data_IF_830536376428
#
_entry.id   IF_830536376428
#
_cell.length_a   1.000
_cell.length_b   1.000
_cell.length_c   1.000
_cell.angle_alpha   90.00
_cell.angle_beta   90.00
_cell.angle_gamma   90.00
#
_symmetry.space_group_name_H-M   'P 1'
#
loop_
_entity.id
_entity.type
_entity.pdbx_description
1 polymer ?
#
# COMPACT_ATOMS: atom_id res chain seq x y z
N UNK A 1 20.73 14.65 3.97
CA UNK A 1 21.02 13.47 4.79
C UNK A 1 19.97 12.47 5.40
N UNK A 2 18.86 12.04 4.91
CA UNK A 2 17.90 10.95 6.24
C UNK A 2 17.57 10.04 5.71
N UNK A 3 17.88 9.12 4.00
CA UNK A 3 17.40 8.21 4.17
C UNK A 3 17.94 7.23 4.40
N UNK A 4 17.41 6.42 5.89
CA UNK A 4 17.81 5.78 7.01
C UNK A 4 16.84 5.48 8.05
N UNK A 5 15.47 5.68 7.57
CA UNK A 5 14.57 5.64 8.61
C UNK A 5 13.70 3.49 8.84
N UNK A 6 14.40 3.37 7.46
CA UNK A 6 13.82 1.54 7.50
C UNK A 6 15.58 1.29 7.99
N UNK A 7 16.19 1.40 8.02
CA UNK A 7 17.65 1.13 8.61
C UNK A 7 18.63 0.65 7.60
N UNK A 8 18.28 1.70 6.59
CA UNK A 8 18.84 1.10 4.56
C UNK A 8 18.47 -0.28 4.37
N UNK A 9 17.40 -0.83 4.26
CA UNK A 9 16.66 -1.78 4.16
C UNK A 9 17.72 -2.63 2.73
N UNK A 10 16.87 -1.58 1.85
CA UNK A 10 17.42 -1.55 0.26
C UNK A 10 18.51 -1.89 0.50
N UNK A 11 19.77 -1.00 1.09
CA UNK A 11 21.27 -0.96 0.64
C UNK A 11 21.42 -2.46 0.91
N UNK A 12 21.42 -3.17 2.34
CA UNK A 12 21.77 -3.98 2.67
C UNK A 12 21.74 -4.90 1.67
N UNK A 13 19.68 -5.02 1.57
CA UNK A 13 19.85 -6.11 0.67
C UNK A 13 19.92 -5.82 -0.81
N UNK A 14 20.52 -4.64 -1.78
CA UNK A 14 21.14 -4.09 -2.75
C UNK A 14 22.71 -5.15 -2.31
N UNK A 15 23.43 -4.77 -1.38
CA UNK A 15 24.73 -4.99 -1.27
C UNK A 15 25.18 -6.46 -1.07
N UNK A 16 23.93 -7.52 -0.34
CA UNK A 16 24.27 -8.82 -0.42
C UNK A 16 23.38 -9.75 -1.29
N UNK A 17 22.44 -8.81 -2.02
CA UNK A 17 22.37 -9.37 -3.63
C UNK A 17 23.17 -9.80 -4.55
N UNK A 18 24.01 -8.27 -4.49
CA UNK A 18 24.91 -8.39 -5.88
C UNK A 18 26.33 -8.71 -5.06
N UNK A 19 26.70 -9.16 -3.60
CA UNK A 19 28.13 -9.72 -2.89
C UNK A 19 27.94 -10.86 -2.79
N UNK A 20 26.26 -11.91 -2.48
CA UNK A 20 26.51 -13.11 -1.98
C UNK A 20 24.91 -13.69 -2.97
N UNK A 21 24.87 -13.56 -4.50
CA UNK A 21 24.05 -14.07 -5.13
C UNK A 21 23.41 -15.96 -4.73
N UNK A 22 22.79 -15.47 -4.45
CA UNK A 22 21.96 -17.43 -4.74
C UNK A 22 22.13 -17.94 -6.21
N UNK A 23 21.75 -18.99 -6.08
CA UNK A 23 22.34 -19.94 -7.28
C UNK A 23 21.11 -19.71 -8.21
N UNK A 24 20.92 -18.75 -9.50
CA UNK A 24 20.43 -18.94 -10.32
C UNK A 24 20.14 -19.50 -11.49
N UNK A 25 20.50 -20.91 -11.02
CA UNK A 25 20.15 -21.93 -12.19
C UNK A 25 18.62 -22.24 -13.07
N UNK A 26 17.72 -21.95 -12.39
CA UNK A 26 16.44 -22.06 -13.13
C UNK A 26 15.89 -20.64 -12.95
N UNK A 27 15.16 -21.30 -14.22
CA UNK A 27 14.11 -19.68 -14.65
C UNK A 27 13.27 -19.03 -13.85
N UNK A 28 12.98 -19.75 -12.45
CA UNK A 28 12.38 -19.31 -11.70
C UNK A 28 13.29 -18.49 -10.42
N UNK A 29 14.12 -19.44 -10.21
CA UNK A 29 15.43 -18.52 -9.38
C UNK A 29 15.67 -17.37 -10.17
N UNK A 30 16.03 -17.01 -11.50
CA UNK A 30 16.63 -16.16 -11.86
C UNK A 30 15.09 -15.10 -12.19
N UNK A 31 13.85 -15.67 -12.52
CA UNK A 31 12.75 -14.57 -12.37
C UNK A 31 12.57 -13.77 -11.11
N UNK A 32 12.81 -14.72 -9.74
CA UNK A 32 12.57 -14.20 -8.51
C UNK A 32 14.14 -13.32 -8.09
N UNK A 33 15.21 -13.60 -8.90
CA UNK A 33 15.97 -12.41 -8.60
C UNK A 33 15.79 -11.24 -9.59
N UNK A 34 15.25 -10.75 -10.54
CA UNK A 34 15.06 -10.33 -11.37
C UNK A 34 13.58 -9.24 -10.46
N UNK A 35 12.85 -10.15 -9.44
CA UNK A 35 11.57 -9.92 -9.10
C UNK A 35 12.52 -8.81 -7.69
N UNK A 36 13.51 -9.37 -7.00
CA UNK A 36 14.11 -8.67 -5.75
C UNK A 36 14.65 -7.33 -6.04
N UNK A 37 15.21 -7.12 -7.71
CA UNK A 37 15.36 -6.08 -7.87
C UNK A 37 14.65 -4.70 -7.51
N UNK A 38 13.61 -5.17 -8.23
CA UNK A 38 12.13 -4.14 -8.50
C UNK A 38 11.82 -3.88 -6.83
N UNK A 39 12.01 -5.05 -5.87
CA UNK A 39 12.04 -4.73 -4.44
C UNK A 39 13.03 -4.38 -3.79
N UNK A 40 13.63 -3.92 -4.02
CA UNK A 40 14.89 -3.14 -3.77
C UNK A 40 14.11 -1.91 -3.83
N UNK A 41 14.49 -1.43 -5.36
CA UNK A 41 13.64 -0.38 -5.71
C UNK A 41 12.45 0.38 -5.23
N UNK A 42 11.63 -0.50 -4.57
CA UNK A 42 9.65 0.14 -3.93
C UNK A 42 10.44 0.81 -2.39
N UNK A 43 11.61 -0.37 -1.61
CA UNK A 43 11.99 -0.57 -0.52
C UNK A 43 12.63 1.07 -0.44
N UNK A 44 13.65 1.08 -0.73
CA UNK A 44 14.41 3.12 -1.67
C UNK A 44 13.50 3.75 -1.56
N UNK A 45 12.37 3.47 -2.28
CA UNK A 45 11.62 4.77 -2.43
C UNK A 45 10.43 5.47 -1.12
N UNK A 46 9.96 3.78 -0.83
CA UNK A 46 9.58 4.09 0.34
C UNK A 46 10.17 5.11 1.65
N UNK A 47 11.50 4.84 1.75
CA UNK A 47 12.56 5.05 2.44
C UNK A 47 12.80 6.34 2.47
N UNK A 48 12.87 6.81 1.33
CA UNK A 48 13.06 8.01 1.02
C UNK A 48 11.60 8.88 1.13
N UNK A 49 10.66 8.49 1.05
CA UNK A 49 9.41 9.04 1.03
C UNK A 49 8.93 9.49 2.63
N UNK A 50 9.57 8.48 3.52
CA UNK A 50 9.10 8.28 4.73
C UNK A 50 10.77 8.90 5.23
N UNK A 51 11.12 9.26 4.85
CA UNK A 51 12.49 10.05 5.51
C UNK A 51 12.73 11.94 4.99
N UNK A 52 11.34 11.96 4.24
CA UNK A 52 10.61 13.58 3.56
C UNK A 52 12.21 13.57 2.05
N UNK A 53 12.81 12.91 1.92
CA UNK A 53 13.48 13.07 0.98
C UNK A 53 12.67 12.85 -0.69
N UNK A 54 12.06 12.52 -0.61
CA UNK A 54 10.66 12.38 -2.02
C UNK A 54 9.26 12.89 -1.38
N UNK A 55 8.43 13.02 -2.31
CA UNK A 55 7.15 13.57 -1.94
C UNK A 55 6.51 12.32 -1.97
N UNK A 56 4.91 12.80 -0.60
CA UNK A 56 4.50 11.55 -0.65
C UNK A 56 3.66 10.62 -1.98
N UNK A 57 3.96 9.98 -2.47
CA UNK A 57 3.11 9.04 -3.67
C UNK A 57 3.94 8.61 -4.23
N UNK A 58 5.28 9.65 -4.72
CA UNK A 58 6.20 9.55 -5.64
C UNK A 58 6.96 7.34 -5.46
N UNK A 59 6.77 7.09 -4.95
CA UNK A 59 7.17 5.84 -4.08
C UNK A 59 6.14 4.78 -5.04
N UNK A 60 5.09 4.87 -5.46
CA UNK A 60 3.68 3.79 -6.10
C UNK A 60 3.96 3.41 -7.65
N UNK A 61 4.97 4.03 -8.12
CA UNK A 61 5.24 3.28 -9.91
C UNK A 61 6.09 2.52 -9.12
N UNK A 62 6.97 2.17 -8.42
CA UNK A 62 7.86 1.38 -7.70
C UNK A 62 7.42 0.03 -6.91
N UNK A 63 6.57 0.39 -6.40
CA UNK A 63 5.66 -0.50 -5.37
C UNK A 63 4.33 -0.91 -6.51
N UNK A 64 4.05 -0.90 -7.54
CA UNK A 64 3.25 -1.57 -8.34
C UNK A 64 3.78 -1.98 -9.16
N UNK A 65 5.21 -1.61 -9.56
CA UNK A 65 6.00 -2.86 -10.72
C UNK A 65 6.37 -4.01 -9.62
N UNK A 66 6.44 -4.16 -8.40
CA UNK A 66 6.54 -5.09 -7.14
C UNK A 66 5.25 -6.06 -7.08
N UNK A 67 4.22 -5.08 -7.66
CA UNK A 67 2.78 -6.23 -7.20
C UNK A 67 2.90 -6.70 -8.49
N UNK A 68 2.12 -7.99 -8.24
CA UNK A 68 1.49 -8.47 -9.12
C UNK A 68 0.14 -8.44 -9.38
N UNK A 69 -0.95 -8.39 -10.37
CA UNK A 69 -2.12 -8.01 -10.01
C UNK A 69 -3.05 -8.15 -8.83
N UNK A 70 -2.81 -9.87 -8.89
CA UNK A 70 -3.24 -10.55 -7.47
C UNK A 70 -3.05 -9.86 -6.32
N UNK A 71 -1.77 -9.46 -5.56
CA UNK A 71 -1.21 -9.21 -4.47
C UNK A 71 -1.77 -7.70 -4.32
N UNK A 72 -1.82 -6.73 -5.51
CA UNK A 72 -2.57 -5.43 -5.16
C UNK A 72 -3.89 -5.40 -4.61
N UNK A 73 -4.70 -6.37 -5.77
CA UNK A 73 -6.13 -6.63 -5.38
C UNK A 73 -6.31 -7.08 -3.76
N UNK A 74 -5.27 -8.02 -3.49
CA UNK A 74 -5.63 -8.72 -2.13
C UNK A 74 -5.36 -7.47 -0.86
N UNK A 75 -4.46 -6.66 -1.40
CA UNK A 75 -4.17 -5.13 -0.30
C UNK A 75 -5.70 -4.25 -0.92
N UNK A 76 -6.10 -3.91 -1.35
CA UNK A 76 -7.39 -3.33 -1.79
C UNK A 76 -8.76 -4.08 -0.92
N UNK A 77 -8.34 -5.54 -1.12
CA UNK A 77 -9.69 -6.51 -0.57
C UNK A 77 -9.14 -6.00 1.29
N UNK A 78 -7.99 -6.34 1.72
CA UNK A 78 -7.79 -6.09 3.00
C UNK A 78 -8.19 -4.54 3.74
N UNK A 79 -8.14 -3.69 3.06
CA UNK A 79 -8.48 -2.24 3.22
C UNK A 79 -9.85 -1.85 3.22
N UNK A 80 -10.61 -2.49 2.32
CA UNK A 80 -12.48 -3.04 2.30
C UNK A 80 -12.49 -3.40 3.92
N UNK A 81 -11.84 -4.71 4.37
CA UNK A 81 -12.31 -5.38 5.43
C UNK A 81 -12.15 -4.35 6.14
N UNK A 82 -10.86 -3.83 6.83
CA UNK A 82 -10.90 -2.44 7.46
C UNK A 82 -12.08 -1.06 8.03
N UNK A 83 -11.89 -1.10 6.66
CA UNK A 83 -13.25 0.00 6.55
C UNK A 83 -14.11 -0.58 6.95
N UNK A 84 -14.83 -1.77 6.74
CA UNK A 84 -16.07 -2.34 7.24
C UNK A 84 -16.45 -2.88 8.48
N UNK A 85 -15.47 -2.70 9.01
CA UNK A 85 -15.24 -2.87 10.61
C UNK A 85 -15.26 -1.64 11.43
N UNK A 86 -14.51 -0.62 10.94
CA UNK A 86 -15.00 0.33 11.18
C UNK A 86 -15.92 1.44 10.99
N UNK A 87 -17.08 1.30 10.16
CA UNK A 87 -18.49 1.80 9.85
C UNK A 87 -19.02 0.69 10.09
N UNK A 88 -20.17 1.11 11.31
CA UNK A 88 -21.32 0.47 11.64
C UNK A 88 -21.77 -0.36 10.21
N UNK A 89 -22.31 -1.60 10.40
CA UNK A 89 -23.16 -2.48 9.39
C UNK A 89 -24.24 -1.82 9.17
N UNK A 90 -25.15 -0.44 9.27
CA UNK A 90 -26.29 0.05 9.41
C UNK A 90 -25.87 0.99 7.96
N UNK A 91 -24.63 1.78 8.48
CA UNK A 91 -23.98 2.58 6.96
C UNK A 91 -23.85 1.76 6.01
N UNK A 92 -23.03 0.41 6.11
CA UNK A 92 -22.95 0.00 4.77
C UNK A 92 -23.70 -0.10 3.87
N UNK A 93 -24.09 0.32 3.04
CA UNK A 93 -25.36 0.18 1.88
C UNK A 93 -25.24 -0.21 0.97
N UNK A 94 -26.15 -0.94 -0.30
CA UNK A 94 -25.59 -1.74 -1.38
C UNK A 94 -25.45 -0.40 -2.28
N UNK A 95 -25.42 1.08 -2.05
CA UNK A 95 -25.45 1.75 -3.30
C UNK A 95 -23.49 2.21 -2.91
N UNK A 96 -23.06 2.11 -1.78
CA UNK A 96 -21.73 2.14 -1.25
C UNK A 96 -20.71 0.21 -1.72
N UNK A 97 -21.63 -0.51 -1.94
CA UNK A 97 -21.54 -1.71 -2.38
C UNK A 97 -20.90 -1.95 -3.70
N UNK A 98 -22.16 -1.33 -4.94
CA UNK A 98 -21.80 -1.04 -6.01
C UNK A 98 -20.97 0.24 -6.30
N UNK A 99 -20.60 1.11 -5.46
CA UNK A 99 -19.86 2.07 -6.16
C UNK A 99 -18.19 1.82 -5.72
N UNK A 100 -17.99 0.70 -4.81
CA UNK A 100 -16.69 -0.04 -4.41
C UNK A 100 -16.15 -1.17 -5.52
N UNK A 101 -17.24 -1.33 -6.03
CA UNK A 101 -17.73 -2.53 -7.29
C UNK A 101 -17.02 -2.07 -8.77
N UNK A 102 -16.98 -0.70 -8.49
CA UNK A 102 -16.79 0.18 -10.12
C UNK A 102 -15.64 1.10 -10.08
N UNK A 103 -15.09 0.85 -8.64
CA UNK A 103 -14.11 1.74 -8.83
C UNK A 103 -12.82 1.37 -8.41
N UNK A 104 -12.01 1.07 -9.44
CA UNK A 104 -10.30 1.16 -9.91
C UNK A 104 -10.16 1.71 -11.29
N UNK A 105 -9.23 2.62 -11.03
CA UNK A 105 -8.32 2.83 -10.70
C UNK A 105 -8.33 4.44 -10.27
N UNK A 106 -9.27 5.56 -10.25
CA UNK A 106 -9.13 7.03 -9.96
C UNK A 106 -10.11 7.61 -8.36
N UNK A 107 -9.94 6.72 -7.83
CA UNK A 107 -11.07 6.91 -6.17
C UNK A 107 -10.32 6.83 -5.33
N UNK A 108 -8.93 6.80 -4.87
CA UNK A 108 -8.39 7.14 -3.57
C UNK A 108 -8.90 8.48 -2.90
N UNK A 109 -8.69 9.72 -3.68
CA UNK A 109 -9.38 11.11 -2.75
C UNK A 109 -10.90 10.97 -2.87
N UNK A 110 -11.95 10.53 -4.01
CA UNK A 110 -13.33 10.57 -3.65
C UNK A 110 -13.76 10.07 -2.53
N UNK A 111 -12.89 8.74 -2.19
CA UNK A 111 -13.27 7.97 -0.74
C UNK A 111 -12.61 8.51 0.52
N UNK A 112 -11.60 9.09 0.79
CA UNK A 112 -10.70 9.71 1.43
C UNK A 112 -12.25 11.18 1.86
N UNK A 113 -12.55 12.06 0.95
CA UNK A 113 -13.46 13.05 1.30
C UNK A 113 -14.67 12.31 1.56
N UNK A 114 -15.26 11.21 1.55
CA UNK A 114 -16.62 10.35 2.06
C UNK A 114 -16.26 10.43 3.36
N UNK A 115 -14.91 9.59 3.55
CA UNK A 115 -14.92 8.88 5.03
C UNK A 115 -14.26 10.48 6.12
N UNK A 116 -14.30 11.88 5.47
CA UNK A 116 -14.27 12.94 6.06
C UNK A 116 -15.44 13.28 6.54
N UNK A 117 -16.56 13.82 5.55
CA UNK A 117 -17.71 13.74 5.34
C UNK A 117 -18.72 12.81 6.52
N UNK A 118 -18.31 11.56 6.67
CA UNK A 118 -18.72 10.53 8.06
C UNK A 118 -18.38 11.19 9.42
N UNK A 119 -17.02 11.46 9.38
CA UNK A 119 -16.55 11.59 10.83
C UNK A 119 -17.00 13.25 11.36
N UNK A 120 -17.34 14.09 10.24
CA UNK A 120 -18.34 15.20 10.72
C UNK A 120 -19.63 14.96 11.26
N UNK A 121 -20.17 13.87 10.57
CA UNK A 121 -21.90 13.65 10.74
C UNK A 121 -22.22 13.67 11.68
N UNK A 122 -21.18 13.15 12.78
CA UNK A 122 -21.20 12.98 14.40
C UNK A 122 -21.15 13.00 15.25
N UNK A 123 -21.24 14.46 16.28
CA UNK A 123 -21.38 14.24 17.64
C UNK A 123 -21.78 13.20 18.33
N UNK A 124 -21.50 12.34 18.57
CA UNK A 124 -22.59 11.19 19.40
C UNK A 124 -22.42 12.29 20.63
N UNK A 125 -24.32 12.03 20.85
CA UNK A 125 -24.98 12.32 22.04
C UNK A 125 -24.98 10.76 22.90
N UNK A 126 -24.65 11.12 23.87
CA UNK A 126 -24.57 9.78 24.76
C UNK A 126 -26.37 9.56 25.13
N UNK A 127 -26.31 7.98 25.56
CA UNK A 127 -28.01 8.32 25.47
C UNK A 127 -28.33 8.30 27.08
N UNK A 128 -29.86 9.23 26.80
CA UNK A 128 -30.00 9.45 28.23
C UNK A 128 -30.08 8.21 29.61
N UNK A 129 -29.55 8.53 31.00
CA UNK A 129 -29.46 7.82 32.00
C UNK A 129 -30.86 7.42 32.12
#
# INVERSE_FOLDING_TARGET
MSGGSMNYLYSKLEYDLESSPFERNTPQREAFWQHMQKVIKALHDIEWVDSCDMSPGDENEAVDACLNSSAFLQGVIAERDVLRQCLDPRQWTNEMSVAWHLAIPDTHAAFKSLIEAAKKADPVTPPPA
#
